data_IF_379205422540
#
_entry.id   IF_379205422540
#
_cell.length_a   1.000
_cell.length_b   1.000
_cell.length_c   1.000
_cell.angle_alpha   90.00
_cell.angle_beta   90.00
_cell.angle_gamma   90.00
#
_symmetry.space_group_name_H-M   'P 1'
#
loop_
_entity.id
_entity.type
_entity.pdbx_description
1 polymer ?
#
# COMPACT_ATOMS: atom_id res chain seq x y z
N UNK A 1 -28.20 -12.16 -11.59
CA UNK A 1 -27.59 -13.45 -11.90
C UNK A 1 -28.72 -14.51 -12.43
N UNK A 2 -28.27 -15.72 -12.36
CA UNK A 2 -29.89 -16.85 -12.68
C UNK A 2 -29.62 -17.29 -11.10
N UNK A 3 -30.69 -17.44 -10.04
CA UNK A 3 -30.74 -18.18 -9.06
C UNK A 3 -30.14 -19.18 -8.58
N UNK A 4 -30.75 -20.01 -9.90
CA UNK A 4 -30.33 -21.70 -9.58
C UNK A 4 -28.63 -22.18 -9.49
N UNK A 5 -28.36 -21.51 -10.91
CA UNK A 5 -26.82 -21.58 -10.59
C UNK A 5 -25.92 -20.68 -9.31
N UNK A 6 -26.14 -19.70 -9.08
CA UNK A 6 -26.03 -18.95 -7.72
C UNK A 6 -26.10 -19.80 -6.89
N UNK A 7 -26.91 -20.64 -6.13
CA UNK A 7 -27.48 -21.13 -4.92
C UNK A 7 -26.57 -22.93 -5.62
N UNK A 8 -26.52 -23.45 -6.59
CA UNK A 8 -25.88 -25.09 -6.44
C UNK A 8 -24.72 -24.59 -6.02
N UNK A 9 -24.28 -25.41 -4.63
CA UNK A 9 -23.10 -25.75 -4.07
C UNK A 9 -22.26 -26.64 -5.25
N UNK A 10 -22.59 -26.85 -5.74
CA UNK A 10 -21.26 -27.77 -6.70
C UNK A 10 -20.71 -26.44 -7.67
N UNK A 11 -21.28 -25.45 -7.85
CA UNK A 11 -20.47 -24.65 -8.88
C UNK A 11 -19.51 -24.10 -7.85
N UNK A 12 -19.02 -24.24 -6.64
CA UNK A 12 -17.93 -23.62 -5.88
C UNK A 12 -16.91 -24.97 -5.15
N UNK A 13 -16.11 -24.27 -5.38
CA UNK A 13 -15.01 -25.19 -4.98
C UNK A 13 -13.70 -24.74 -4.15
N UNK A 14 -13.17 -25.35 -3.14
CA UNK A 14 -12.02 -24.72 -2.52
C UNK A 14 -11.14 -25.67 -3.13
N UNK A 15 -10.05 -25.05 -3.26
CA UNK A 15 -8.96 -26.04 -4.25
C UNK A 15 -8.00 -26.68 -3.14
N UNK A 16 -7.26 -26.14 -2.01
CA UNK A 16 -6.38 -26.56 -1.08
C UNK A 16 -7.26 -27.26 -0.33
N UNK A 17 -8.49 -27.37 -0.01
CA UNK A 17 -9.32 -28.43 0.92
C UNK A 17 -9.98 -29.80 0.11
N UNK A 18 -10.39 -29.39 -1.37
CA UNK A 18 -11.23 -30.08 -2.41
C UNK A 18 -12.86 -30.18 -1.56
N UNK A 19 -13.07 -29.22 -1.31
CA UNK A 19 -14.38 -29.05 -0.25
C UNK A 19 -15.17 -27.92 -1.21
N UNK A 20 -16.64 -28.09 -1.36
CA UNK A 20 -18.00 -27.42 -1.68
C UNK A 20 -18.83 -26.86 -0.27
N UNK A 21 -18.87 -25.73 -0.62
CA UNK A 21 -20.07 -25.47 0.59
C UNK A 21 -21.12 -26.34 0.77
N UNK A 22 -21.70 -26.74 2.27
CA UNK A 22 -22.75 -27.37 2.33
C UNK A 22 -24.21 -26.38 2.11
N UNK A 23 -24.43 -25.33 2.02
CA UNK A 23 -25.17 -24.26 1.61
C UNK A 23 -24.61 -23.51 0.87
N UNK A 24 -25.56 -22.34 -0.06
CA UNK A 24 -25.44 -21.33 -0.83
C UNK A 24 -27.26 -20.70 -0.31
N UNK A 25 -26.41 -18.64 -0.33
CA UNK A 25 -27.77 -18.29 -0.09
C UNK A 25 -27.31 -16.69 -0.81
N UNK A 26 -28.23 -16.81 -1.11
CA UNK A 26 -28.31 -14.89 -1.69
C UNK A 26 -28.29 -13.76 -0.77
N UNK A 27 -27.36 -12.92 -0.93
CA UNK A 27 -27.81 -12.09 0.12
C UNK A 27 -27.90 -10.79 -0.41
N UNK A 28 -28.06 -10.80 -1.61
CA UNK A 28 -28.97 -9.38 -2.15
C UNK A 28 -30.20 -9.98 -2.95
N UNK A 29 -31.07 -8.42 -3.44
CA UNK A 29 -32.20 -8.74 -4.04
C UNK A 29 -32.01 -8.96 -5.39
N UNK A 30 -31.22 -8.08 -6.56
CA UNK A 30 -30.59 -8.70 -7.02
C UNK A 30 -29.78 -10.10 -7.71
N UNK A 31 -29.52 -10.35 -6.82
CA UNK A 31 -28.35 -11.84 -6.81
C UNK A 31 -26.89 -11.49 -7.42
N UNK A 32 -26.68 -10.70 -6.86
CA UNK A 32 -25.42 -9.72 -7.28
C UNK A 32 -24.66 -10.64 -6.15
N UNK A 33 -24.35 -10.94 -4.67
CA UNK A 33 -23.44 -11.64 -3.95
C UNK A 33 -24.43 -13.12 -3.40
N UNK A 34 -23.84 -13.88 -2.95
CA UNK A 34 -23.67 -15.44 -2.13
C UNK A 34 -22.59 -15.51 -0.97
N UNK A 35 -23.41 -16.02 -0.12
CA UNK A 35 -22.79 -16.76 1.52
C UNK A 35 -22.91 -18.16 1.11
N UNK A 36 -21.73 -18.53 1.39
CA UNK A 36 -21.35 -19.61 1.30
C UNK A 36 -21.13 -20.66 2.19
N UNK A 37 -21.46 -21.44 3.25
CA UNK A 37 -21.13 -21.96 3.94
C UNK A 37 -20.74 -23.25 3.85
N UNK A 38 -19.27 -23.71 4.94
CA UNK A 38 -18.58 -24.77 4.79
C UNK A 38 -18.64 -25.53 5.84
N UNK A 39 -18.49 -26.77 5.89
CA UNK A 39 -18.83 -27.65 7.00
C UNK A 39 -17.28 -27.93 7.85
N UNK A 40 -16.16 -27.64 7.21
CA UNK A 40 -15.12 -27.13 8.45
C UNK A 40 -14.98 -25.68 8.66
N UNK A 41 -14.22 -25.45 9.34
CA UNK A 41 -13.50 -24.46 9.61
C UNK A 41 -11.93 -24.09 8.63
N UNK A 42 -11.93 -23.16 8.39
CA UNK A 42 -11.00 -22.77 7.70
C UNK A 42 -9.17 -22.41 8.73
N UNK A 43 -8.01 -22.73 8.56
CA UNK A 43 -7.50 -22.63 9.40
C UNK A 43 -7.10 -20.85 9.11
N UNK A 44 -6.34 -20.18 9.76
CA UNK A 44 -5.98 -18.77 10.08
C UNK A 44 -4.59 -18.93 9.17
N UNK A 45 -4.04 -17.85 8.93
CA UNK A 45 -2.87 -17.86 8.64
C UNK A 45 -2.33 -18.99 7.14
N UNK A 46 -3.44 -19.05 6.29
CA UNK A 46 -3.38 -19.80 5.50
C UNK A 46 -4.73 -19.21 4.35
N UNK A 47 -3.98 -18.98 3.09
CA UNK A 47 -4.79 -18.53 2.04
C UNK A 47 -5.44 -19.95 1.27
N UNK A 48 -6.84 -19.64 0.55
CA UNK A 48 -7.49 -20.60 0.07
C UNK A 48 -7.72 -20.11 -1.29
N UNK A 49 -8.42 -21.02 -2.45
CA UNK A 49 -8.45 -20.72 -3.68
C UNK A 49 -9.89 -20.78 -3.61
N UNK A 50 -10.88 -20.17 -3.57
CA UNK A 50 -12.48 -20.80 -3.78
C UNK A 50 -12.75 -20.52 -5.62
N UNK A 51 -12.84 -21.37 -6.48
CA UNK A 51 -13.06 -22.10 -7.93
C UNK A 51 -14.52 -21.37 -8.03
N UNK A 52 -14.61 -20.70 -8.50
CA UNK A 52 -16.69 -20.74 -9.09
C UNK A 52 -16.56 -21.30 -10.68
N UNK A 53 -17.57 -21.89 -10.56
CA UNK A 53 -17.80 -22.52 -11.99
C UNK A 53 -19.31 -22.27 -12.02
N UNK A 54 -19.61 -22.33 -13.61
CA UNK A 54 -21.36 -22.46 -14.00
C UNK A 54 -21.84 -21.31 -13.84
N UNK A 55 -21.66 -20.26 -13.27
CA UNK A 55 -22.47 -19.26 -13.22
C UNK A 55 -22.97 -18.61 -14.49
N UNK A 56 -24.31 -18.60 -14.11
CA UNK A 56 -24.89 -18.23 -14.98
C UNK A 56 -25.61 -17.06 -14.96
N UNK A 57 -25.75 -15.76 -16.26
CA UNK A 57 -26.45 -14.21 -15.96
C UNK A 57 -27.76 -14.38 -16.01
N UNK A 58 -28.37 -13.28 -15.79
CA UNK A 58 -29.96 -13.52 -16.22
C UNK A 58 -30.78 -13.72 -17.73
N UNK A 59 -29.63 -14.02 -18.34
CA UNK A 59 -29.98 -14.56 -19.57
C UNK A 59 -29.41 -16.21 -20.07
N UNK A 60 -28.86 -16.68 -18.65
CA UNK A 60 -28.46 -18.46 -18.87
C UNK A 60 -27.03 -18.61 -20.06
N UNK A 61 -26.37 -17.29 -19.64
CA UNK A 61 -25.10 -17.40 -20.27
C UNK A 61 -24.31 -17.21 -19.27
N UNK A 62 -23.35 -18.51 -19.58
CA UNK A 62 -22.45 -18.62 -18.51
C UNK A 62 -20.97 -17.41 -18.87
N UNK A 63 -20.12 -17.35 -17.42
CA UNK A 63 -19.24 -16.24 -17.87
C UNK A 63 -17.94 -17.67 -18.76
N UNK A 64 -17.70 -16.24 -19.48
CA UNK A 64 -16.40 -17.14 -20.38
C UNK A 64 -15.10 -17.80 -20.09
N UNK A 65 -15.05 -17.22 -18.67
CA UNK A 65 -13.69 -17.80 -17.60
C UNK A 65 -13.92 -18.35 -16.34
N UNK A 66 -13.30 -19.39 -16.17
CA UNK A 66 -13.25 -19.95 -14.78
C UNK A 66 -13.04 -18.32 -13.70
N UNK A 67 -13.82 -18.37 -13.14
CA UNK A 67 -13.74 -17.29 -11.90
C UNK A 67 -12.78 -17.75 -10.64
N UNK A 68 -11.70 -17.34 -9.85
CA UNK A 68 -10.92 -17.57 -9.18
C UNK A 68 -10.89 -16.26 -7.87
N UNK A 69 -11.64 -16.82 -6.91
CA UNK A 69 -10.89 -15.69 -5.35
C UNK A 69 -10.39 -16.38 -4.63
N UNK A 70 -9.26 -15.58 -4.23
CA UNK A 70 -8.46 -15.62 -3.10
C UNK A 70 -9.27 -15.03 -1.81
N UNK A 71 -9.38 -15.93 -0.52
CA UNK A 71 -9.65 -15.25 0.61
C UNK A 71 -8.67 -16.30 1.57
N UNK A 72 -8.96 -15.77 2.84
CA UNK A 72 -8.33 -16.53 4.39
C UNK A 72 -9.30 -15.34 5.47
N UNK A 73 -9.07 -16.14 6.58
CA UNK A 73 -9.32 -16.33 7.85
C UNK A 73 -8.14 -14.07 8.08
N UNK A 74 -9.02 -13.54 8.59
CA UNK A 74 -9.00 -12.19 9.05
C UNK A 74 -8.14 -12.56 10.48
N UNK A 75 -7.17 -11.56 10.70
CA UNK A 75 -6.29 -11.72 11.98
C UNK A 75 -6.15 -10.38 11.95
N UNK A 76 -5.79 -10.02 13.69
CA UNK A 76 -5.60 -9.36 14.37
C UNK A 76 -4.28 -8.40 13.82
N UNK A 77 -4.66 -7.40 13.29
CA UNK A 77 -3.67 -6.26 13.10
C UNK A 77 -2.65 -5.91 13.76
N UNK A 78 -1.71 -5.53 13.78
CA UNK A 78 -0.53 -4.90 14.41
C UNK A 78 -0.43 -3.69 13.94
N UNK A 79 0.66 -2.90 14.69
CA UNK A 79 1.69 -1.50 14.36
C UNK A 79 2.48 -2.28 12.82
N UNK A 80 2.43 -1.66 12.02
CA UNK A 80 3.21 -1.46 10.62
C UNK A 80 2.74 -2.79 9.66
N UNK A 81 1.54 -3.38 10.56
CA UNK A 81 0.79 -4.79 9.16
C UNK A 81 0.56 -3.84 7.73
N UNK A 82 -0.05 -2.97 7.88
CA UNK A 82 -0.83 -2.40 7.19
C UNK A 82 -0.03 -0.83 6.61
N UNK A 83 0.85 -0.19 6.10
CA UNK A 83 1.51 0.72 5.75
C UNK A 83 0.88 1.47 4.78
N UNK A 84 1.07 3.16 5.02
CA UNK A 84 0.49 3.78 3.86
C UNK A 84 1.90 3.47 2.74
N UNK A 85 1.32 3.86 1.86
CA UNK A 85 2.39 3.54 0.14
C UNK A 85 2.50 4.54 -0.52
N UNK A 86 1.96 4.95 -1.52
CA UNK A 86 1.92 6.12 -1.65
C UNK A 86 0.43 7.41 -1.71
N UNK A 87 1.13 8.57 -1.75
CA UNK A 87 -0.31 9.49 -1.72
C UNK A 87 -0.28 10.41 -2.35
N UNK A 88 -1.64 11.32 -3.18
CA UNK A 88 -1.66 12.38 -3.91
C UNK A 88 -2.42 13.19 -3.18
N UNK A 89 -1.96 14.26 -2.78
CA UNK A 89 -2.42 15.40 -1.83
C UNK A 89 -2.55 16.70 -2.53
N UNK A 90 -1.83 17.15 -3.82
CA UNK A 90 -2.46 17.92 -4.96
C UNK A 90 -2.30 17.56 -6.37
N UNK A 91 -3.59 17.26 -6.43
CA UNK A 91 -4.24 16.59 -7.58
C UNK A 91 -4.28 17.71 -9.16
N UNK A 92 -4.31 16.82 -10.06
CA UNK A 92 -4.80 17.87 -10.94
C UNK A 92 -6.46 18.22 -11.04
N UNK A 93 -6.57 19.14 -11.84
CA UNK A 93 -8.12 19.61 -11.54
C UNK A 93 -8.85 18.53 -12.12
N UNK A 94 -8.76 17.56 -12.82
CA UNK A 94 -9.55 16.43 -13.59
C UNK A 94 -9.44 15.06 -12.59
N UNK A 95 -8.62 15.58 -11.48
CA UNK A 95 -8.38 14.02 -10.74
C UNK A 95 -8.79 14.33 -8.91
N UNK A 96 -8.33 13.51 -8.13
CA UNK A 96 -8.75 13.64 -7.00
C UNK A 96 -7.60 12.96 -5.91
N UNK A 97 -7.51 13.38 -4.67
CA UNK A 97 -6.81 13.00 -3.73
C UNK A 97 -7.05 11.41 -3.32
N UNK A 98 -5.50 11.18 -3.45
CA UNK A 98 -5.93 9.71 -2.48
C UNK A 98 -4.60 9.18 -2.11
N UNK A 99 -4.86 7.70 -1.11
CA UNK A 99 -3.56 7.52 -0.41
C UNK A 99 -4.11 6.00 -0.70
N UNK A 100 -3.12 5.21 -0.71
CA UNK A 100 -2.84 3.87 -0.75
C UNK A 100 -2.05 2.80 0.15
N UNK A 101 -2.63 2.11 0.83
CA UNK A 101 -2.01 1.75 1.46
C UNK A 101 -1.96 0.15 1.16
N UNK A 102 -1.13 -0.48 1.47
CA UNK A 102 -0.01 -1.86 1.45
C UNK A 102 -0.38 -2.58 2.61
N UNK A 103 -0.38 -3.58 2.64
CA UNK A 103 -0.89 -4.87 3.57
C UNK A 103 1.34 -5.73 3.42
N UNK A 104 1.71 -4.96 4.07
CA UNK A 104 3.56 -5.70 4.29
C UNK A 104 3.61 -7.17 4.66
N UNK A 105 2.59 -7.80 5.89
CA UNK A 105 2.12 -8.97 6.52
C UNK A 105 1.90 -9.80 5.58
N UNK A 106 2.28 -10.72 6.48
CA UNK A 106 1.53 -12.19 6.07
C UNK A 106 0.56 -12.50 6.25
N UNK A 107 -0.20 -11.68 7.17
CA UNK A 107 -1.61 -11.73 8.13
C UNK A 107 -3.19 -11.30 6.43
N UNK A 108 -3.97 -11.79 6.70
CA UNK A 108 -5.14 -11.29 6.20
C UNK A 108 -5.79 -10.26 6.84
N UNK A 109 -5.93 -9.07 6.59
CA UNK A 109 -6.39 -8.08 7.27
C UNK A 109 -7.91 -7.87 6.76
N UNK A 110 -8.58 -7.32 7.79
CA UNK A 110 -9.98 -6.96 7.82
C UNK A 110 -9.89 -5.55 7.55
N UNK A 111 -10.36 -5.03 6.51
CA UNK A 111 -10.15 -3.42 6.26
C UNK A 111 -10.95 -2.93 6.80
N UNK A 112 -11.75 -3.28 7.37
CA UNK A 112 -13.61 -2.91 8.15
C UNK A 112 -12.75 -1.77 9.32
N UNK A 113 -11.92 -2.80 10.25
CA UNK A 113 -11.55 -2.52 11.33
C UNK A 113 -10.83 -1.18 11.14
N UNK A 114 -10.34 -1.12 9.84
CA UNK A 114 -9.57 0.18 10.08
C UNK A 114 -10.05 1.84 9.64
N UNK A 115 -9.41 2.76 10.00
CA UNK A 115 -9.77 4.40 10.11
C UNK A 115 -8.58 5.07 9.51
N UNK A 116 -8.92 5.79 8.34
CA UNK A 116 -8.16 6.80 7.80
C UNK A 116 -8.07 8.17 8.27
N UNK A 117 -7.27 8.99 8.36
CA UNK A 117 -7.31 10.37 9.17
C UNK A 117 -6.40 11.15 8.90
N UNK A 118 -6.44 12.54 9.42
CA UNK A 118 -5.53 13.82 9.47
C UNK A 118 -5.98 14.50 11.13
N UNK A 119 -4.03 14.27 11.34
CA UNK A 119 -4.21 15.36 12.65
C UNK A 119 -3.75 16.91 12.10
N UNK A 120 -4.66 17.65 12.48
CA UNK A 120 -4.37 19.11 12.82
C UNK A 120 -3.61 19.40 14.20
N UNK A 121 -2.52 19.78 13.99
CA UNK A 121 -1.83 20.61 15.19
C UNK A 121 -2.08 21.98 14.81
N UNK A 122 -3.09 22.64 15.86
CA UNK A 122 -3.15 24.08 16.24
C UNK A 122 -2.93 24.43 17.47
N UNK A 123 -1.45 25.09 17.31
CA UNK A 123 -1.40 25.89 18.44
C UNK A 123 -1.84 27.49 19.21
N UNK A 124 -2.59 27.28 20.18
CA UNK A 124 -2.39 26.71 21.40
C UNK A 124 -3.36 25.72 21.78
N UNK A 125 -4.36 25.20 20.52
CA UNK A 125 -5.18 24.14 20.16
C UNK A 125 -4.49 22.98 20.85
N UNK A 126 -5.75 21.67 21.63
CA UNK A 126 -5.40 20.32 21.48
C UNK A 126 -5.43 20.08 20.08
N UNK A 127 -4.94 19.10 19.75
CA UNK A 127 -4.44 18.25 18.30
C UNK A 127 -6.12 17.67 17.84
N UNK A 128 -6.45 18.14 16.72
CA UNK A 128 -7.72 18.27 15.98
C UNK A 128 -7.55 16.80 15.22
N UNK A 129 -7.87 15.37 15.01
CA UNK A 129 -8.24 14.75 14.58
C UNK A 129 -9.32 13.94 13.54
N UNK A 130 -9.43 13.90 12.59
CA UNK A 130 -10.61 14.00 11.73
C UNK A 130 -10.40 12.27 11.09
N UNK A 131 -10.80 11.25 12.02
CA UNK A 131 -11.09 9.95 10.94
C UNK A 131 -12.00 9.58 10.29
N UNK A 132 -12.15 8.97 9.50
CA UNK A 132 -13.07 8.05 8.42
C UNK A 132 -12.76 6.92 8.48
N UNK A 133 -14.15 6.42 9.00
CA UNK A 133 -14.11 4.64 8.37
C UNK A 133 -14.01 4.39 6.88
N UNK A 134 -12.68 2.84 6.76
CA UNK A 134 -12.71 3.21 5.22
C UNK A 134 -13.98 2.37 4.62
N UNK A 135 -14.32 1.15 5.39
CA UNK A 135 -15.50 0.08 4.90
C UNK A 135 -16.61 -0.12 6.52
N UNK A 136 -17.67 -0.30 6.02
CA UNK A 136 -18.78 -0.67 7.04
C UNK A 136 -18.72 -2.57 6.74
N UNK A 137 -18.23 -2.62 5.81
CA UNK A 137 -18.52 -4.68 5.24
C UNK A 137 -17.14 -5.15 5.27
N UNK A 138 -17.21 -5.85 6.03
CA UNK A 138 -15.82 -7.02 6.53
C UNK A 138 -15.18 -6.90 4.57
N UNK A 139 -14.18 -6.80 4.49
CA UNK A 139 -13.50 -6.98 3.38
C UNK A 139 -11.77 -7.11 3.56
N UNK A 140 -11.73 -8.24 3.02
CA UNK A 140 -10.24 -8.94 3.42
C UNK A 140 -9.19 -8.08 2.14
N UNK A 141 -8.40 -7.51 3.28
CA UNK A 141 -6.82 -7.17 2.01
C UNK A 141 -5.98 -8.36 2.57
N UNK A 142 -5.81 -8.90 1.50
CA UNK A 142 -4.37 -9.78 1.32
C UNK A 142 -3.16 -9.73 1.49
N UNK A 143 -2.19 -10.77 2.13
CA UNK A 143 -0.67 -10.70 2.45
C UNK A 143 -0.20 -9.38 0.96
N UNK A 144 0.65 -8.65 0.76
CA UNK A 144 1.27 -8.01 -0.18
C UNK A 144 0.28 -7.18 -1.04
N UNK A 145 -0.85 -7.19 -0.97
CA UNK A 145 -1.78 -6.42 -1.77
C UNK A 145 -2.17 -4.96 -1.16
N UNK A 146 -2.82 -4.04 -2.45
CA UNK A 146 -2.54 -2.45 -2.19
C UNK A 146 -3.87 -2.47 -2.33
N UNK A 147 -4.47 -1.77 -1.62
CA UNK A 147 -5.67 -0.59 -1.11
C UNK A 147 -5.71 0.39 -1.59
N UNK A 148 -6.41 1.43 -2.76
CA UNK A 148 -6.49 2.40 -3.19
C UNK A 148 -7.94 3.13 -2.50
N UNK A 149 -7.66 4.32 -1.42
CA UNK A 149 -8.71 5.16 -0.73
C UNK A 149 -8.70 6.40 -1.19
N UNK A 150 -10.33 6.44 -2.47
CA UNK A 150 -10.09 7.59 -3.18
C UNK A 150 -11.48 8.60 -3.11
N UNK A 151 -12.11 9.31 -3.05
CA UNK A 151 -13.91 10.02 -3.68
C UNK A 151 -13.94 9.39 -4.42
N UNK A 152 -13.10 9.15 -5.48
CA UNK A 152 -13.78 8.89 -6.87
C UNK A 152 -12.40 8.02 -7.44
N UNK A 153 -12.90 6.80 -7.47
CA UNK A 153 -11.21 5.93 -8.09
C UNK A 153 -11.81 6.18 -9.80
N UNK A 154 -12.70 6.54 -10.25
CA UNK A 154 -12.96 6.56 -11.85
C UNK A 154 -12.00 7.71 -12.53
N UNK A 155 -11.93 8.76 -11.98
CA UNK A 155 -11.29 10.12 -11.62
C UNK A 155 -9.72 9.75 -12.00
N UNK A 156 -9.15 9.07 -10.50
CA UNK A 156 -7.73 8.43 -10.61
C UNK A 156 -7.69 7.29 -11.85
N UNK A 157 -7.93 6.13 -12.09
CA UNK A 157 -8.02 5.81 -13.11
C UNK A 157 -7.98 5.97 -14.30
N UNK A 158 -8.92 7.36 -14.74
CA UNK A 158 -8.64 7.95 -16.07
C UNK A 158 -6.70 9.09 -16.24
N UNK A 159 -6.10 8.95 -14.84
CA UNK A 159 -5.39 10.00 -14.89
C UNK A 159 -3.82 8.92 -15.01
N UNK A 160 -4.10 8.45 -14.14
CA UNK A 160 -2.88 6.70 -13.69
C UNK A 160 -3.04 5.54 -14.61
N UNK A 161 -2.43 4.71 -14.50
CA UNK A 161 -2.14 2.94 -15.20
C UNK A 161 -2.59 2.77 -13.98
N UNK A 162 -3.44 1.60 -13.54
CA UNK A 162 -4.07 1.27 -12.23
C UNK A 162 -4.38 0.35 -12.44
N UNK A 163 -4.48 -0.31 -11.21
CA UNK A 163 -5.02 -2.02 -11.32
C UNK A 163 -5.98 -1.16 -10.95
N UNK A 164 -7.72 -2.24 -11.44
CA UNK A 164 -8.83 -1.80 -11.13
C UNK A 164 -9.66 -2.00 -10.08
N UNK A 165 -8.73 -3.33 -9.70
CA UNK A 165 -9.32 -4.24 -8.35
C UNK A 165 -9.02 -3.65 -6.73
N UNK A 166 -7.79 -2.74 -6.56
CA UNK A 166 -7.30 -2.07 -5.69
C UNK A 166 -8.25 -0.96 -5.08
N UNK A 167 -8.80 -0.47 -6.00
CA UNK A 167 -10.32 0.71 -5.37
C UNK A 167 -10.88 0.67 -4.44
N UNK A 168 -11.61 1.25 -3.56
CA UNK A 168 -12.45 1.72 -2.66
C UNK A 168 -12.69 3.33 -2.38
N UNK A 169 -13.79 3.32 -3.39
CA UNK A 169 -14.60 4.84 -3.18
C UNK A 169 -14.89 5.04 -1.50
N UNK A 170 -14.70 6.20 -1.38
CA UNK A 170 -15.02 6.30 0.35
C UNK A 170 -16.08 7.67 0.15
N UNK A 171 -17.49 7.72 0.72
CA UNK A 171 -18.41 9.04 1.00
C UNK A 171 -17.93 10.19 1.46
N UNK A 172 -16.26 10.43 2.12
CA UNK A 172 -15.79 11.55 1.98
C UNK A 172 -14.30 11.22 2.43
N UNK A 173 -13.34 11.79 2.46
CA UNK A 173 -11.99 11.38 2.54
C UNK A 173 -11.26 12.95 3.50
N UNK A 174 -10.77 12.36 4.83
CA UNK A 174 -9.98 13.73 5.06
C UNK A 174 -9.09 14.41 4.07
N UNK A 175 -9.29 15.71 4.45
CA UNK A 175 -8.25 16.58 3.69
C UNK A 175 -7.02 16.94 3.41
N UNK A 176 -6.42 16.86 2.74
CA UNK A 176 -4.84 16.32 2.71
C UNK A 176 -4.38 18.02 2.16
N UNK A 177 -4.00 18.79 3.03
CA UNK A 177 -3.42 20.37 2.71
C UNK A 177 -1.84 20.24 1.36
N UNK A 178 -2.20 20.87 0.71
CA UNK A 178 -1.37 20.71 -0.51
C UNK A 178 0.27 21.10 -0.09
N UNK A 179 0.81 21.86 1.22
CA UNK A 179 1.98 22.09 1.24
C UNK A 179 2.23 20.92 2.65
N UNK A 180 1.63 20.28 3.70
CA UNK A 180 1.94 19.92 4.30
C UNK A 180 1.16 19.14 5.15
N UNK A 181 0.79 18.29 5.83
CA UNK A 181 0.07 17.19 6.36
C UNK A 181 0.57 15.85 7.32
N UNK A 182 -0.46 15.89 8.34
CA UNK A 182 0.03 14.03 9.09
C UNK A 182 -1.06 13.37 8.52
N UNK A 183 -1.27 12.26 7.96
CA UNK A 183 -1.90 11.19 7.26
C UNK A 183 -1.54 9.82 8.89
N UNK A 184 -2.75 8.85 9.19
CA UNK A 184 -2.69 8.31 9.85
C UNK A 184 -3.36 6.93 9.63
N UNK A 185 -3.23 5.73 9.98
CA UNK A 185 -4.33 5.06 9.77
C UNK A 185 -4.02 4.31 10.94
N UNK A 186 -5.17 3.94 11.56
CA UNK A 186 -5.31 3.14 12.86
C UNK A 186 -6.76 2.37 13.01
N UNK A 187 -6.92 1.47 14.22
CA UNK A 187 -7.87 0.81 14.19
C UNK A 187 -9.15 1.42 15.22
N UNK A 188 -10.25 0.72 15.00
CA UNK A 188 -11.25 1.10 15.42
C UNK A 188 -10.68 2.35 17.18
N UNK A 189 -10.20 1.31 17.75
CA UNK A 189 -9.99 1.75 19.38
C UNK A 189 -8.82 3.03 19.03
N UNK A 190 -8.67 3.45 17.72
CA UNK A 190 -7.42 4.63 17.96
C UNK A 190 -5.58 4.11 18.31
N UNK A 191 -5.97 3.07 18.23
CA UNK A 191 -4.26 2.55 18.12
C UNK A 191 -3.75 2.98 16.98
N UNK A 192 -2.08 3.49 16.50
CA UNK A 192 -2.12 3.64 15.35
C UNK A 192 -1.26 2.52 14.95
N UNK A 193 -1.50 2.05 13.72
CA UNK A 193 -0.99 1.15 12.65
C UNK A 193 0.18 1.59 11.61
N UNK A 194 0.00 3.08 11.03
CA UNK A 194 0.69 3.57 10.44
C UNK A 194 0.65 5.22 10.43
N UNK A 195 1.59 6.26 9.99
CA UNK A 195 1.04 7.23 10.04
C UNK A 195 2.33 7.90 9.27
N UNK A 196 1.92 9.21 8.60
CA UNK A 196 3.31 10.20 7.73
C UNK A 196 2.92 11.32 8.15
N UNK A 197 3.71 12.17 8.35
CA UNK A 197 4.26 13.79 8.02
C UNK A 197 4.76 14.19 6.55
N UNK A 198 4.06 14.17 5.76
CA UNK A 198 4.18 14.68 4.44
C UNK A 198 4.73 16.14 4.07
N UNK A 199 5.22 16.65 3.38
CA UNK A 199 5.28 18.21 2.64
C UNK A 199 5.77 18.24 1.69
N UNK A 200 5.32 18.67 0.47
CA UNK A 200 5.67 19.58 -0.74
C UNK A 200 7.85 19.53 -0.94
N UNK A 201 7.95 19.68 0.02
CA UNK A 201 9.61 19.60 0.15
C UNK A 201 9.95 18.10 0.07
N UNK A 202 8.98 17.21 0.09
CA UNK A 202 9.66 15.80 -0.34
C UNK A 202 9.72 15.26 -1.60
N UNK A 203 8.91 16.26 -2.46
CA UNK A 203 9.37 16.27 -4.58
C UNK A 203 10.28 16.68 -4.45
N UNK A 204 10.44 15.40 -5.57
CA UNK A 204 12.20 16.02 -5.92
C UNK A 204 12.31 17.22 -6.68
N UNK A 205 13.19 17.80 -6.34
CA UNK A 205 13.64 19.36 -6.25
C UNK A 205 14.10 19.87 -7.65
N UNK A 206 14.20 19.07 -8.50
CA UNK A 206 14.20 19.11 -10.07
C UNK A 206 12.75 19.59 -10.80
N UNK A 207 11.47 19.01 -10.19
CA UNK A 207 10.26 18.89 -10.41
C UNK A 207 9.88 20.05 -11.17
N UNK A 208 9.69 20.69 -12.39
CA UNK A 208 9.18 22.32 -12.68
C UNK A 208 7.67 22.26 -11.58
N UNK A 209 7.06 21.43 -11.82
CA UNK A 209 5.60 21.34 -11.00
C UNK A 209 5.51 20.08 -10.46
N UNK A 210 4.41 19.98 -9.01
CA UNK A 210 4.28 18.87 -8.03
C UNK A 210 3.03 18.80 -8.18
N UNK A 211 2.35 19.31 -9.31
CA UNK A 211 0.29 18.89 -9.45
C UNK A 211 0.03 17.94 -9.69
N UNK A 212 -0.03 16.61 -9.47
CA UNK A 212 -0.59 15.59 -9.86
C UNK A 212 0.88 14.24 -9.99
N UNK A 213 1.80 14.99 -8.96
CA UNK A 213 2.73 14.02 -8.49
C UNK A 213 2.44 13.70 -7.26
N UNK A 214 2.56 12.13 -7.51
CA UNK A 214 2.14 11.25 -5.93
C UNK A 214 3.63 11.39 -5.24
N UNK A 215 3.47 11.05 -3.89
CA UNK A 215 4.68 10.75 -2.94
C UNK A 215 4.61 9.50 -3.05
N UNK A 216 5.07 8.50 -3.45
CA UNK A 216 5.57 7.01 -3.17
C UNK A 216 6.69 6.85 -2.55
N UNK A 217 6.84 5.55 -1.23
CA UNK A 217 6.85 5.18 -0.50
C UNK A 217 8.78 3.98 -0.80
N UNK A 218 9.79 4.41 -0.99
CA UNK A 218 10.70 3.97 -0.88
C UNK A 218 10.64 2.08 -0.91
N UNK A 219 10.80 2.53 0.46
CA UNK A 219 11.03 0.82 0.93
C UNK A 219 10.06 0.49 1.80
N UNK A 220 9.18 -0.41 2.10
CA UNK A 220 8.26 -0.71 2.94
C UNK A 220 8.77 -1.57 4.22
N UNK A 221 9.99 -1.50 4.54
CA UNK A 221 11.27 -1.69 5.30
C UNK A 221 11.24 -0.84 6.23
N UNK A 222 11.34 0.28 5.94
CA UNK A 222 11.70 1.58 6.98
C UNK A 222 10.66 2.43 7.37
N UNK A 223 10.87 2.86 8.73
CA UNK A 223 9.73 4.24 9.14
C UNK A 223 8.91 5.29 7.86
N UNK A 224 8.03 5.03 7.96
CA UNK A 224 6.78 6.41 7.28
C UNK A 224 7.77 7.62 7.97
N UNK A 225 8.06 7.45 8.93
CA UNK A 225 8.26 9.06 9.47
C UNK A 225 10.06 9.66 9.16
N UNK A 226 10.35 8.43 8.32
CA UNK A 226 11.94 8.74 7.56
C UNK A 226 11.59 9.42 6.57
N UNK A 227 11.85 10.65 6.05
CA UNK A 227 12.16 11.83 5.22
C UNK A 227 12.27 11.60 3.68
N UNK A 228 13.67 10.82 4.00
CA UNK A 228 14.36 10.16 2.99
C UNK A 228 13.90 8.95 2.41
N UNK A 229 12.45 7.80 3.36
CA UNK A 229 12.06 7.04 2.45
C UNK A 229 10.99 7.28 1.77
N UNK A 230 10.41 8.52 1.02
CA UNK A 230 9.87 9.31 0.42
C UNK A 230 10.47 9.77 -0.74
N UNK A 231 9.96 9.57 -2.21
CA UNK A 231 9.92 10.24 -3.56
C UNK A 231 8.84 10.63 -4.35
N UNK A 232 9.01 11.11 -5.37
CA UNK A 232 7.72 11.87 -6.48
C UNK A 232 7.86 10.47 -7.05
N UNK A 233 6.52 10.32 -7.28
CA UNK A 233 6.72 9.34 -8.31
C UNK A 233 7.36 9.35 -9.86
N UNK A 234 7.90 8.03 -10.66
CA UNK A 234 8.68 8.44 -12.07
C UNK A 234 7.75 8.95 -12.83
N UNK A 235 8.21 10.31 -13.86
CA UNK A 235 7.45 10.45 -14.89
C UNK A 235 6.86 9.57 -15.77
N UNK A 236 7.74 8.09 -16.21
CA UNK A 236 7.50 7.10 -17.04
C UNK A 236 6.59 6.27 -16.61
N UNK A 237 5.87 6.44 -15.98
CA UNK A 237 4.56 5.86 -14.93
C UNK A 237 3.01 7.00 -14.46
N UNK A 238 3.71 7.68 -15.40
CA UNK A 238 2.71 9.37 -15.27
C UNK A 238 2.60 9.72 -14.23
N UNK A 239 3.89 9.96 -13.34
CA UNK A 239 3.50 10.39 -11.94
C UNK A 239 2.99 9.75 -10.65
N UNK A 240 2.53 8.30 -10.88
CA UNK A 240 1.65 7.57 -10.03
C UNK A 240 1.55 6.25 -10.37
N UNK A 241 1.13 5.44 -9.24
CA UNK A 241 1.61 3.71 -9.86
C UNK A 241 0.48 3.13 -8.69
N UNK A 242 -1.28 3.76 -8.85
CA UNK A 242 -2.14 3.19 -8.18
C UNK A 242 -1.93 1.53 -8.21
N UNK A 243 -1.79 0.80 -7.57
CA UNK A 243 -2.32 -0.56 -7.26
C UNK A 243 -0.85 -1.65 -7.39
N UNK A 244 0.03 -0.56 -7.82
CA UNK A 244 1.46 -1.44 -8.29
C UNK A 244 2.22 -1.22 -7.33
N UNK A 245 3.80 -2.09 -7.89
CA UNK A 245 4.67 -1.91 -7.16
C UNK A 245 5.24 -0.02 -7.15
N UNK A 246 5.41 0.53 -6.24
CA UNK A 246 5.98 1.94 -6.51
C UNK A 246 7.24 2.39 -7.66
N UNK A 247 7.23 2.68 -8.19
CA UNK A 247 8.62 3.23 -9.40
C UNK A 247 9.74 3.70 -8.56
N UNK A 248 9.97 4.43 -7.40
CA UNK A 248 11.09 4.59 -6.85
C UNK A 248 11.15 3.63 -5.67
N UNK A 249 10.46 2.22 -5.63
CA UNK A 249 11.10 0.82 -5.10
C UNK A 249 12.01 0.69 -4.94
N UNK A 250 13.40 0.61 -4.22
CA UNK A 250 14.47 0.18 -3.86
C UNK A 250 14.08 -1.55 -3.36
N UNK A 251 14.68 -2.36 -4.54
CA UNK A 251 14.81 -3.95 -3.97
C UNK A 251 16.23 -3.85 -2.71
N UNK A 252 15.98 -4.57 -2.03
CA UNK A 252 16.68 -4.54 -0.52
C UNK A 252 17.59 -5.75 -1.27
N UNK A 253 18.86 -5.59 -1.62
CA UNK A 253 19.85 -7.00 -2.26
C UNK A 253 20.05 -7.42 -0.89
N UNK A 254 19.30 -8.88 -0.66
CA UNK A 254 19.65 -9.60 -0.21
C UNK A 254 21.46 -10.72 -0.21
N UNK A 255 21.65 -10.54 0.85
CA UNK A 255 23.24 -10.93 0.08
C UNK A 255 24.86 -10.53 -0.43
N UNK A 256 25.28 -9.25 0.03
CA UNK A 256 26.97 -9.00 0.27
C UNK A 256 27.22 -9.17 1.17
N UNK A 257 28.16 -10.21 1.08
CA UNK A 257 29.32 -10.65 1.69
C UNK A 257 29.88 -9.45 2.50
N UNK A 258 29.96 -8.07 2.41
CA UNK A 258 30.46 -6.79 2.31
C UNK A 258 30.10 -5.97 3.87
N UNK A 259 30.59 -5.58 4.55
CA UNK A 259 29.88 -4.78 5.49
C UNK A 259 29.21 -3.53 5.17
N UNK A 260 29.71 -2.83 4.16
CA UNK A 260 28.79 -1.86 3.53
C UNK A 260 29.16 -1.94 2.04
N UNK A 261 27.68 -1.86 1.68
CA UNK A 261 27.53 -1.86 0.01
C UNK A 261 26.65 -0.97 -0.78
N UNK A 262 26.76 -0.60 -1.57
CA UNK A 262 26.19 0.74 -2.26
C UNK A 262 25.54 0.23 -3.19
N UNK A 263 24.19 0.68 -3.72
CA UNK A 263 23.55 0.21 -4.64
C UNK A 263 22.34 0.91 -5.19
N UNK A 264 22.69 1.24 -6.17
CA UNK A 264 23.55 0.97 -7.29
C UNK A 264 24.67 1.76 -7.16
N UNK A 265 25.77 1.63 -7.61
CA UNK A 265 26.98 2.50 -7.76
C UNK A 265 27.23 3.44 -8.95
N UNK A 266 26.11 3.26 -9.77
CA UNK A 266 26.10 4.32 -10.53
C UNK A 266 24.41 5.10 -10.62
N UNK A 267 24.43 6.08 -10.39
CA UNK A 267 23.05 7.21 -10.43
C UNK A 267 23.03 7.58 -11.20
N UNK A 268 21.42 7.41 -11.50
CA UNK A 268 21.32 8.78 -12.70
C UNK A 268 20.17 9.18 -12.32
N UNK A 269 20.22 10.64 -11.86
CA UNK A 269 18.55 11.32 -10.75
C UNK A 269 17.89 12.03 -12.01
N UNK A 270 17.30 11.32 -12.53
CA UNK A 270 16.37 12.09 -14.04
C UNK A 270 14.58 12.30 -13.81
N UNK A 271 14.76 11.22 -12.62
CA UNK A 271 13.52 10.74 -12.47
C UNK A 271 12.81 9.78 -12.97
N UNK A 272 13.41 9.00 -14.10
CA UNK A 272 12.66 7.91 -14.98
C UNK A 272 12.35 6.67 -14.40
N UNK A 273 12.22 6.86 -12.63
CA UNK A 273 11.91 5.45 -11.41
C UNK A 273 13.33 4.64 -11.90
N UNK A 274 14.32 4.46 -12.63
CA UNK A 274 15.84 3.76 -12.85
C UNK A 274 16.75 4.35 -12.14
N UNK A 275 17.54 4.22 -11.35
CA UNK A 275 18.53 4.12 -10.35
C UNK A 275 18.75 5.68 -10.06
N UNK A 276 17.98 6.57 -9.65
CA UNK A 276 17.46 7.80 -9.01
C UNK A 276 17.81 7.63 -7.82
N UNK A 277 18.04 6.88 -7.20
CA UNK A 277 18.16 6.76 -6.34
C UNK A 277 19.32 5.41 -5.46
N UNK A 278 20.01 6.01 -4.39
CA UNK A 278 21.10 4.89 -4.07
C UNK A 278 21.02 4.47 -3.03
N UNK A 279 20.91 3.19 -2.18
CA UNK A 279 21.32 2.39 -1.09
C UNK A 279 22.47 2.25 -0.67
N UNK A 280 22.83 3.00 0.54
CA UNK A 280 23.99 2.33 1.62
C UNK A 280 23.47 1.32 2.47
N UNK A 281 23.97 0.24 2.50
CA UNK A 281 23.37 -0.99 3.05
C UNK A 281 24.28 -1.17 4.32
N UNK A 282 24.01 -1.00 5.12
CA UNK A 282 25.53 -1.05 6.45
C UNK A 282 25.36 -2.79 7.20
N UNK A 283 25.95 -3.99 6.75
CA UNK A 283 26.03 -5.02 7.25
C UNK A 283 26.35 -5.77 8.12
N UNK A 284 26.54 -4.94 9.55
CA UNK A 284 26.99 -5.59 10.44
C UNK A 284 27.05 -6.42 11.00
N UNK A 285 27.84 -6.81 12.00
CA UNK A 285 27.97 -8.42 12.72
C UNK A 285 27.26 -8.31 14.26
N UNK A 286 27.32 -7.08 14.61
CA UNK A 286 26.17 -6.99 16.02
C UNK A 286 26.30 -5.15 15.63
N UNK A 287 25.07 -4.98 16.75
CA UNK A 287 24.59 -3.68 17.17
C UNK A 287 25.76 -3.01 17.89
N UNK A 288 25.48 -1.48 17.78
CA UNK A 288 26.10 -0.44 18.62
C UNK A 288 27.87 -0.42 17.82
N UNK A 289 27.53 0.06 16.46
CA UNK A 289 28.32 0.75 15.32
C UNK A 289 27.76 1.83 15.47
N UNK A 290 28.91 2.97 15.23
CA UNK A 290 28.87 4.58 15.18
C UNK A 290 29.64 4.71 13.65
N UNK A 291 28.74 5.36 13.00
CA UNK A 291 28.86 5.15 11.40
C UNK A 291 28.90 6.93 11.11
N UNK A 292 29.98 7.39 10.12
CA UNK A 292 30.15 8.64 9.51
C UNK A 292 29.70 8.09 8.26
N UNK A 293 28.98 8.66 7.39
CA UNK A 293 28.73 8.50 5.78
C UNK A 293 29.26 10.33 5.33
N UNK A 294 29.85 10.28 4.41
CA UNK A 294 30.20 11.80 3.66
C UNK A 294 30.70 11.59 2.00
N UNK A 295 29.70 12.45 1.64
CA UNK A 295 30.01 12.19 -0.34
C UNK A 295 30.94 13.62 -0.36
N UNK A 296 31.96 13.05 -1.61
CA UNK A 296 33.01 13.89 -1.62
C UNK A 296 32.98 14.30 -3.13
N UNK A 297 33.87 15.35 -3.76
CA UNK A 297 33.74 15.10 -5.49
C UNK A 297 35.06 14.87 -5.82
N UNK A 298 34.86 14.06 -7.18
CA UNK A 298 36.42 13.74 -7.53
C UNK A 298 37.91 14.57 -7.26
N UNK A 299 37.52 15.91 -6.73
CA UNK A 299 38.69 16.81 -6.24
C UNK A 299 38.79 16.55 -4.55
N UNK A 300 37.85 15.82 -4.07
CA UNK A 300 37.86 15.57 -2.50
C UNK A 300 37.16 16.66 -1.56
N UNK A 301 36.78 17.63 -2.22
CA UNK A 301 35.74 18.36 -1.71
C UNK A 301 34.44 17.63 -1.18
N UNK A 302 34.26 18.02 0.25
CA UNK A 302 32.92 17.25 1.20
C UNK A 302 31.75 18.13 0.01
N UNK A 303 31.01 17.50 -0.32
CA UNK A 303 29.72 17.72 -0.89
C UNK A 303 28.11 17.61 0.01
N UNK A 304 28.63 16.71 1.25
CA UNK A 304 27.08 16.14 1.59
C UNK A 304 27.93 15.44 3.19
N UNK A 305 26.99 15.51 3.90
CA UNK A 305 27.12 14.46 5.15
C UNK A 305 25.94 13.90 5.53
N UNK A 306 25.78 12.73 5.19
CA UNK A 306 24.76 11.99 5.19
C UNK A 306 24.43 11.59 7.12
N UNK A 307 25.52 10.87 7.42
CA UNK A 307 25.60 10.41 8.72
C UNK A 307 26.46 11.24 9.53
N UNK A 308 26.81 11.40 11.05
CA UNK A 308 27.50 11.83 11.38
C UNK A 308 27.48 11.49 12.92
N UNK A 309 28.46 10.82 13.43
CA UNK A 309 28.40 9.58 14.58
C UNK A 309 26.88 9.25 15.36
N UNK A 310 26.84 8.73 14.08
CA UNK A 310 25.17 7.58 14.50
C UNK A 310 25.26 6.73 14.51
N UNK A 311 24.24 6.02 15.38
CA UNK A 311 24.25 4.60 15.76
C UNK A 311 23.67 3.83 14.95
N UNK A 312 24.24 3.04 14.13
CA UNK A 312 23.50 2.05 12.88
C UNK A 312 23.20 1.22 13.84
N UNK A 313 21.69 0.37 13.73
CA UNK A 313 20.97 -0.66 13.82
C UNK A 313 21.52 -1.77 12.73
N UNK A 314 21.28 -2.82 13.31
CA UNK A 314 21.76 -3.83 12.07
C UNK A 314 20.90 -4.40 10.56
N UNK A 315 21.40 -4.12 9.45
CA UNK A 315 20.61 -4.06 8.60
C UNK A 315 20.28 -2.24 7.80
N UNK A 316 20.81 -1.59 8.60
CA UNK A 316 20.68 -0.12 8.24
C UNK A 316 20.67 0.28 6.64
N UNK A 317 19.78 0.44 6.02
CA UNK A 317 19.92 1.14 4.45
C UNK A 317 19.69 2.76 4.86
N UNK A 318 20.46 3.71 4.21
CA UNK A 318 20.42 5.06 4.23
C UNK A 318 20.29 5.32 2.31
N UNK A 319 19.57 6.38 2.59
CA UNK A 319 19.11 6.60 0.61
C UNK A 319 19.85 7.87 0.81
#
# INVERSE_FOLDING_TARGET
MNVESLLDVNNYLVIETQSNPIEAHSTSNDNSSVELIFSNDFEEDRLYTLEVNNILNCKDIAADTEMKVVFGIAEEIEQNDVIINEILFNPTNDCVEYIELYNRSEKVIDISSLMVGTVKQSFPNPVDTTLKEICFVSRSLLPHSYLLLSIDGDAVKSHYVSDSECFLDLKSMPSFPNEEGRVIVCDKTSNIIDEIFYSDKMHYDLLAETQGVSLERISSERSSDAEDNWHSAAFNVNYGTPGYKNSMTMNIIENNDDMIDVVPEIISPDGDGRDDNCGIYCNFDKEGYSVNIKIFDTEGNMIRELLHNSLVEYETCIF
#
